data_IF_989074596676
#
_entry.id   IF_989074596676
#
_cell.length_a   1.000
_cell.length_b   1.000
_cell.length_c   1.000
_cell.angle_alpha   90.00
_cell.angle_beta   90.00
_cell.angle_gamma   90.00
#
_symmetry.space_group_name_H-M   'P 1'
#
loop_
_entity.id
_entity.type
_entity.pdbx_description
1 polymer ?
#
# COMPACT_ATOMS: atom_id res chain seq x y z
N UNK A 1 54.16 35.63 43.39
CA UNK A 1 52.43 35.67 42.51
C UNK A 1 52.42 35.01 41.50
N UNK A 2 52.27 33.59 41.76
CA UNK A 2 51.88 33.14 40.93
C UNK A 2 50.23 32.61 40.42
N UNK A 3 50.23 33.01 39.11
CA UNK A 3 48.90 32.80 38.54
C UNK A 3 48.47 31.61 38.14
N UNK A 4 47.77 30.83 38.53
CA UNK A 4 47.08 29.57 37.97
C UNK A 4 46.60 30.11 37.00
N UNK A 5 46.96 29.02 35.65
CA UNK A 5 45.96 28.83 34.49
C UNK A 5 44.62 28.31 34.67
N UNK A 6 43.75 29.08 34.18
CA UNK A 6 42.56 28.54 34.48
C UNK A 6 42.13 27.67 32.96
N UNK A 7 41.57 26.57 33.03
CA UNK A 7 41.39 25.93 32.18
C UNK A 7 40.11 25.63 32.32
N UNK A 8 39.33 26.86 31.72
CA UNK A 8 37.96 26.39 31.27
C UNK A 8 37.84 25.64 29.99
N UNK A 9 37.70 24.35 30.26
CA UNK A 9 37.53 23.03 29.27
C UNK A 9 36.03 23.78 28.44
N UNK A 10 36.25 24.36 26.97
CA UNK A 10 35.08 24.79 26.52
C UNK A 10 34.25 22.84 26.27
N UNK A 11 33.04 23.36 26.58
CA UNK A 11 31.96 22.05 26.68
C UNK A 11 31.50 22.52 25.66
N UNK A 12 31.87 21.63 24.35
CA UNK A 12 31.18 21.38 23.56
C UNK A 12 30.20 20.48 23.13
N UNK A 13 28.86 21.25 22.94
CA UNK A 13 27.19 20.21 22.28
C UNK A 13 27.56 18.95 21.99
N UNK A 14 28.33 18.06 22.81
CA UNK A 14 28.52 16.69 22.74
C UNK A 14 27.14 15.75 23.59
N UNK A 15 26.27 16.22 23.86
CA UNK A 15 25.30 15.50 25.09
C UNK A 15 23.99 16.00 23.72
N UNK A 16 23.83 16.09 22.71
CA UNK A 16 22.62 15.97 21.89
C UNK A 16 22.43 14.35 21.23
N UNK A 17 21.87 13.68 21.49
CA UNK A 17 21.08 12.26 21.18
C UNK A 17 21.23 12.28 19.59
N UNK A 18 22.36 11.39 19.51
CA UNK A 18 21.60 10.73 17.50
C UNK A 18 20.92 10.36 17.10
N UNK A 19 19.55 9.76 17.80
CA UNK A 19 18.58 8.91 17.47
C UNK A 19 17.03 9.93 17.85
N UNK A 20 17.02 11.10 18.32
CA UNK A 20 16.39 12.18 18.35
C UNK A 20 16.24 13.20 16.98
N UNK A 21 15.38 14.15 16.89
CA UNK A 21 15.73 14.96 15.88
C UNK A 21 16.67 16.29 16.33
N UNK A 22 17.10 16.36 15.43
CA UNK A 22 18.32 16.85 15.38
C UNK A 22 18.25 18.60 15.88
N UNK A 23 18.99 18.81 16.80
CA UNK A 23 18.96 19.85 17.61
C UNK A 23 18.39 21.21 17.09
N UNK A 24 19.11 21.73 15.86
CA UNK A 24 19.36 22.79 14.56
C UNK A 24 17.70 22.80 14.42
N UNK A 25 16.57 21.32 14.40
CA UNK A 25 15.39 21.77 13.97
C UNK A 25 14.56 22.18 15.14
N UNK A 26 14.90 21.29 16.31
CA UNK A 26 14.32 21.88 17.44
C UNK A 26 14.52 23.49 18.27
N UNK A 27 15.93 23.92 17.48
CA UNK A 27 16.31 24.97 17.96
C UNK A 27 15.51 26.05 17.08
N UNK A 28 15.19 25.66 15.69
CA UNK A 28 14.47 26.01 14.70
C UNK A 28 13.05 26.72 15.24
N UNK A 29 12.53 25.43 15.59
CA UNK A 29 10.91 25.34 16.11
C UNK A 29 10.83 26.47 17.39
N UNK A 30 11.32 26.56 18.38
CA UNK A 30 11.92 26.75 19.99
C UNK A 30 11.84 29.12 19.40
N UNK A 31 12.71 28.85 18.52
CA UNK A 31 12.73 30.21 18.11
C UNK A 31 11.12 30.92 17.05
N UNK A 32 11.01 29.77 16.31
CA UNK A 32 9.51 30.38 15.61
C UNK A 32 8.67 30.52 16.77
N UNK A 33 8.36 29.67 17.73
CA UNK A 33 7.46 30.01 18.63
C UNK A 33 7.56 31.16 19.95
N UNK A 34 8.78 31.06 19.43
CA UNK A 34 9.11 32.73 20.60
C UNK A 34 8.88 33.96 19.63
N UNK A 35 8.78 33.96 18.11
CA UNK A 35 8.37 35.14 17.50
C UNK A 35 7.14 35.06 17.72
N UNK A 36 6.13 34.12 17.31
CA UNK A 36 5.04 34.21 17.22
C UNK A 36 3.72 34.18 18.76
N UNK A 37 4.59 33.67 19.57
CA UNK A 37 4.14 33.96 21.10
C UNK A 37 4.59 34.50 22.17
N UNK A 38 5.85 35.00 21.91
CA UNK A 38 6.80 36.02 22.70
C UNK A 38 6.48 35.21 24.08
N UNK A 39 6.53 36.47 25.01
CA UNK A 39 7.12 35.88 26.96
C UNK A 39 5.90 34.29 27.34
N UNK A 40 4.41 34.09 26.55
CA UNK A 40 4.31 33.12 26.91
C UNK A 40 5.01 31.82 26.50
N UNK A 41 5.86 31.69 25.90
CA UNK A 41 6.55 30.66 25.61
C UNK A 41 7.43 30.47 27.04
N UNK A 42 8.01 31.71 27.78
CA UNK A 42 8.48 31.38 29.17
C UNK A 42 7.62 30.95 30.11
N UNK A 43 6.34 31.67 30.26
CA UNK A 43 5.89 31.56 31.02
C UNK A 43 5.03 30.07 31.44
N UNK A 44 4.70 29.13 30.15
CA UNK A 44 4.57 28.00 29.84
C UNK A 44 5.62 27.12 30.78
N UNK A 45 6.89 27.09 30.48
CA UNK A 45 8.08 26.47 30.99
C UNK A 45 8.46 26.87 32.09
N UNK A 46 7.88 27.83 32.88
CA UNK A 46 8.77 28.60 34.42
C UNK A 46 9.22 27.13 34.62
N UNK A 47 10.26 27.32 35.59
CA UNK A 47 10.79 26.39 36.71
C UNK A 47 11.38 25.15 35.74
N UNK A 48 11.33 25.38 34.42
CA UNK A 48 11.99 24.23 33.89
C UNK A 48 13.35 24.48 32.86
N UNK A 49 14.33 23.69 32.91
CA UNK A 49 15.43 24.42 31.94
C UNK A 49 14.77 24.41 30.31
N UNK A 50 15.27 25.47 29.39
CA UNK A 50 14.72 24.93 27.85
C UNK A 50 15.51 23.92 27.13
N UNK A 51 16.83 23.32 27.66
CA UNK A 51 17.44 22.24 27.26
C UNK A 51 16.85 21.14 27.39
N UNK A 52 15.95 20.62 28.82
CA UNK A 52 15.43 19.75 29.45
C UNK A 52 14.10 19.77 28.34
N UNK A 53 13.59 20.50 28.19
CA UNK A 53 11.71 20.38 27.21
C UNK A 53 12.40 20.62 25.87
N UNK A 54 13.31 21.08 25.41
CA UNK A 54 13.90 21.22 23.77
C UNK A 54 14.20 19.72 23.52
N UNK A 55 15.19 18.63 24.76
CA UNK A 55 15.12 17.54 24.37
C UNK A 55 14.27 16.36 24.44
N UNK A 56 13.22 16.76 25.47
CA UNK A 56 11.45 16.11 24.98
C UNK A 56 11.33 15.95 23.99
N UNK A 57 10.84 17.71 23.43
CA UNK A 57 10.47 18.05 22.13
C UNK A 57 10.74 16.73 20.69
N UNK A 58 12.17 17.12 21.14
CA UNK A 58 13.11 16.18 20.00
C UNK A 58 12.83 14.56 20.20
N UNK A 59 12.82 13.83 21.49
CA UNK A 59 12.13 12.93 21.79
C UNK A 59 11.11 12.35 20.79
N UNK A 60 9.99 13.11 21.45
CA UNK A 60 8.64 13.07 21.30
C UNK A 60 8.10 13.08 19.25
N UNK A 61 9.35 14.05 18.91
CA UNK A 61 8.81 14.50 17.42
C UNK A 61 10.25 13.57 15.92
N UNK A 62 10.57 12.73 16.84
CA UNK A 62 11.98 11.84 16.16
C UNK A 62 10.98 11.26 14.74
N UNK A 63 10.12 10.36 15.02
CA UNK A 63 9.30 10.12 14.12
C UNK A 63 9.07 10.80 12.69
N UNK A 64 9.08 11.62 13.18
CA UNK A 64 8.75 12.85 12.35
C UNK A 64 9.43 13.15 10.50
N UNK A 65 8.28 13.17 9.81
CA UNK A 65 9.69 13.37 8.73
C UNK A 65 9.45 14.97 8.40
N UNK A 66 10.30 15.70 7.86
CA UNK A 66 10.50 16.79 7.49
C UNK A 66 9.45 17.37 7.12
N UNK A 67 8.66 17.13 5.76
CA UNK A 67 7.22 17.42 5.50
C UNK A 67 6.25 17.48 6.83
N UNK A 68 6.05 16.25 7.25
CA UNK A 68 5.31 16.51 8.43
C UNK A 68 5.61 18.05 9.34
N UNK A 69 6.50 18.41 10.15
CA UNK A 69 7.21 19.15 10.99
C UNK A 69 6.96 20.45 10.04
N UNK A 70 7.30 20.60 8.76
CA UNK A 70 6.97 22.11 7.64
C UNK A 70 5.21 21.86 7.97
N UNK A 71 4.23 21.11 7.55
CA UNK A 71 2.97 21.39 8.38
C UNK A 71 2.85 22.21 9.55
N UNK A 72 3.14 21.27 10.50
CA UNK A 72 3.12 21.89 11.88
C UNK A 72 3.58 23.10 12.16
N UNK A 73 4.54 23.40 11.72
CA UNK A 73 5.38 24.58 11.46
C UNK A 73 4.40 26.19 10.59
N UNK A 74 3.77 25.57 9.80
CA UNK A 74 2.90 26.24 8.98
C UNK A 74 1.89 26.35 9.69
N UNK A 75 1.08 25.67 10.38
CA UNK A 75 -0.21 25.52 11.60
C UNK A 75 0.15 26.87 12.04
N UNK A 76 1.61 26.45 13.12
CA UNK A 76 1.13 27.92 14.24
C UNK A 76 1.04 28.81 13.79
N UNK A 77 0.86 29.56 12.27
CA UNK A 77 0.21 30.78 12.74
C UNK A 77 -1.08 31.73 12.80
N UNK A 78 -2.02 30.17 12.28
CA UNK A 78 -3.39 30.16 12.33
C UNK A 78 -4.10 29.98 14.05
N UNK A 79 -2.77 29.85 14.84
CA UNK A 79 -3.03 29.40 16.38
C UNK A 79 -2.97 30.50 17.26
N UNK A 80 -3.90 30.96 17.80
CA UNK A 80 -3.87 32.10 19.12
C UNK A 80 -3.08 32.07 20.14
N UNK A 81 -2.87 30.85 20.57
CA UNK A 81 -2.14 29.97 21.47
C UNK A 81 -1.00 28.91 21.43
N UNK A 82 -0.09 28.82 22.35
CA UNK A 82 1.11 27.62 22.04
C UNK A 82 0.35 26.78 22.34
N UNK A 83 1.19 26.05 21.31
CA UNK A 83 0.90 24.42 21.75
C UNK A 83 1.63 23.71 22.64
N UNK A 84 0.90 22.66 23.22
CA UNK A 84 2.29 21.29 23.93
C UNK A 84 2.73 21.20 22.87
N UNK A 85 3.56 20.01 23.63
CA UNK A 85 4.26 19.03 22.72
C UNK A 85 3.18 18.07 22.31
N UNK A 86 2.37 17.49 22.33
CA UNK A 86 1.07 16.44 21.48
C UNK A 86 0.18 17.43 20.77
N UNK A 87 0.14 18.55 21.05
CA UNK A 87 -0.47 18.88 20.15
C UNK A 87 0.24 19.79 19.04
N UNK A 88 1.21 20.04 19.27
CA UNK A 88 2.02 20.49 17.55
C UNK A 88 2.22 19.12 17.15
N UNK A 89 2.38 18.07 17.89
CA UNK A 89 2.33 16.37 16.92
C UNK A 89 1.26 16.23 15.91
N UNK A 90 0.04 16.77 16.74
CA UNK A 90 -1.24 16.47 16.12
C UNK A 90 -1.26 17.76 15.17
N UNK A 91 -0.80 18.78 14.75
CA UNK A 91 -0.69 19.77 14.04
C UNK A 91 0.07 19.23 12.64
N UNK A 92 1.50 18.46 13.37
CA UNK A 92 2.24 17.85 12.31
C UNK A 92 1.71 16.50 11.58
N UNK A 93 0.36 16.06 11.77
CA UNK A 93 -0.46 15.27 11.61
C UNK A 93 -2.01 15.25 11.13
N UNK A 94 -2.49 16.63 10.08
CA UNK A 94 -3.49 17.37 10.12
C UNK A 94 -4.40 15.95 9.69
N UNK A 95 -5.88 15.72 9.94
CA UNK A 95 -6.18 14.93 9.41
C UNK A 95 -6.77 15.22 7.75
N UNK A 96 -6.69 16.92 7.84
CA UNK A 96 -7.12 17.62 6.78
C UNK A 96 -6.10 17.18 5.34
N UNK A 97 -4.86 16.46 5.26
CA UNK A 97 -4.34 16.31 4.69
C UNK A 97 -4.81 15.01 4.43
N UNK A 98 -5.63 14.18 4.91
CA UNK A 98 -5.68 13.12 3.97
C UNK A 98 -7.14 12.71 3.03
N UNK A 99 -7.89 14.24 2.86
CA UNK A 99 -8.39 14.24 1.60
C UNK A 99 -7.88 14.82 0.28
N UNK A 100 -6.91 15.28 0.68
CA UNK A 100 -5.63 16.33 -0.54
C UNK A 100 -5.12 14.73 -1.08
N UNK A 101 -4.58 13.61 0.24
CA UNK A 101 -3.27 12.43 -0.47
C UNK A 101 -4.62 11.71 -1.35
N UNK A 102 -6.34 11.50 -0.41
CA UNK A 102 -6.88 10.64 -1.21
C UNK A 102 -7.20 11.30 -2.81
N UNK A 103 -7.95 12.95 -2.72
CA UNK A 103 -7.75 13.57 -4.41
C UNK A 103 -6.72 13.23 -5.18
N UNK A 104 -5.36 13.27 -4.36
CA UNK A 104 -4.10 13.02 -5.22
C UNK A 104 -4.13 11.08 -5.95
N UNK A 105 -4.82 10.30 -4.85
CA UNK A 105 -4.19 8.72 -5.17
C UNK A 105 -4.89 8.14 -6.16
N UNK A 106 -6.67 9.33 -6.05
CA UNK A 106 -7.88 9.10 -7.00
C UNK A 106 -7.02 9.72 -9.03
N UNK A 107 -6.74 10.75 -8.81
CA UNK A 107 -6.08 11.31 -9.51
C UNK A 107 -4.98 10.25 -10.60
N UNK A 108 -4.34 9.73 -9.84
CA UNK A 108 -3.10 8.98 -10.31
C UNK A 108 -3.56 7.49 -10.67
N UNK A 109 -4.37 7.03 -9.76
CA UNK A 109 -5.14 6.15 -10.53
C UNK A 109 -5.95 5.91 -11.50
N UNK A 110 -6.50 7.15 -11.43
CA UNK A 110 -6.81 7.44 -13.07
C UNK A 110 -5.67 7.43 -14.26
N UNK A 111 -4.76 8.42 -14.27
CA UNK A 111 -3.82 8.17 -14.97
C UNK A 111 -2.70 7.04 -15.24
N UNK A 112 -2.84 5.97 -14.61
CA UNK A 112 -1.91 4.90 -13.99
C UNK A 112 -2.81 3.93 -15.59
N UNK A 113 -4.54 3.84 -16.13
CA UNK A 113 -4.73 3.36 -17.50
C UNK A 113 -3.93 3.70 -18.46
N UNK A 114 -3.33 5.18 -18.63
CA UNK A 114 -2.70 5.53 -19.58
C UNK A 114 -1.13 5.15 -19.49
N UNK A 115 -0.73 4.47 -18.41
CA UNK A 115 0.38 4.21 -17.39
C UNK A 115 1.79 5.59 -17.36
N UNK A 116 1.06 6.81 -17.13
CA UNK A 116 1.42 7.90 -16.84
C UNK A 116 1.44 8.52 -14.81
N UNK A 117 1.66 7.47 -14.31
CA UNK A 117 0.86 7.58 -12.96
C UNK A 117 2.42 7.88 -12.53
N UNK A 118 2.40 8.83 -10.84
CA UNK A 118 3.51 9.20 -10.38
C UNK A 118 3.14 9.36 -9.03
N UNK A 119 3.89 7.94 -8.47
CA UNK A 119 3.44 8.03 -6.92
C UNK A 119 4.91 8.73 -6.26
N UNK A 120 4.87 10.01 -5.34
CA UNK A 120 6.11 10.17 -4.69
C UNK A 120 6.13 9.32 -3.14
N UNK A 121 4.75 9.00 -2.62
CA UNK A 121 5.23 7.87 -1.98
C UNK A 121 4.17 6.67 -2.15
N UNK A 122 5.23 5.33 -2.47
CA UNK A 122 4.72 4.60 -2.49
C UNK A 122 3.24 4.16 -1.22
N UNK A 123 3.82 4.55 -0.54
CA UNK A 123 2.59 4.36 0.73
C UNK A 123 0.85 4.66 0.32
N UNK A 124 0.78 5.40 -0.35
CA UNK A 124 -0.40 6.07 -1.35
C UNK A 124 -0.76 5.03 -1.66
N UNK A 125 0.06 4.79 -2.99
CA UNK A 125 -0.51 3.41 -3.98
C UNK A 125 -0.68 2.16 -2.86
N UNK A 126 0.11 1.61 -1.66
CA UNK A 126 -0.83 0.86 -1.40
C UNK A 126 -2.16 0.68 -0.47
N UNK A 127 -2.04 2.22 -0.31
CA UNK A 127 -3.21 2.39 0.81
C UNK A 127 -4.30 2.72 0.06
N UNK A 128 -4.35 2.55 -1.39
CA UNK A 128 -5.37 3.33 -2.71
C UNK A 128 -5.73 1.53 -3.13
N UNK A 129 -4.92 0.59 -3.27
CA UNK A 129 -4.72 -0.66 -3.55
C UNK A 129 -6.06 -1.20 -2.23
N UNK A 130 -5.30 -1.13 -1.35
CA UNK A 130 -6.04 -1.72 0.13
C UNK A 130 -7.38 -1.57 0.46
N UNK A 131 -7.77 -0.48 -0.17
CA UNK A 131 -9.01 0.54 -0.12
C UNK A 131 -9.80 -0.35 -1.63
N UNK A 132 -9.11 -0.74 -2.11
CA UNK A 132 -9.37 -1.31 -3.67
C UNK A 132 -10.49 -0.35 -4.63
N UNK A 133 -9.88 -0.36 -6.15
CA UNK A 133 -10.71 0.58 -6.90
C UNK A 133 -12.16 0.51 -7.17
N UNK A 134 -13.04 -0.58 -6.41
CA UNK A 134 -14.60 0.11 -6.76
C UNK A 134 -15.28 0.25 -5.53
N UNK A 135 -14.01 0.82 -4.55
CA UNK A 135 -14.40 1.50 -3.41
C UNK A 135 -14.26 2.93 -3.55
N UNK A 136 -13.32 3.09 -3.91
CA UNK A 136 -11.91 4.18 -4.43
C UNK A 136 -13.49 5.26 -5.38
N UNK A 137 -14.15 4.18 -6.23
CA UNK A 137 -15.65 5.18 -7.22
C UNK A 137 -16.71 5.05 -6.51
N UNK A 138 -16.78 4.18 -5.83
CA UNK A 138 -18.46 3.96 -5.18
C UNK A 138 -18.78 4.67 -4.20
N UNK A 139 -17.73 5.08 -3.05
CA UNK A 139 -18.08 4.78 -1.52
C UNK A 139 -18.16 6.54 -1.47
N UNK A 140 -19.02 7.03 -0.58
CA UNK A 140 -19.16 8.58 0.01
C UNK A 140 -18.04 8.86 0.31
N UNK A 141 -17.84 10.23 0.30
CA UNK A 141 -16.67 10.90 0.53
C UNK A 141 -16.53 10.91 2.02
N UNK A 142 -16.94 10.99 3.35
CA UNK A 142 -16.40 10.99 4.60
C UNK A 142 -16.40 9.55 5.03
N UNK A 143 -16.64 8.43 4.34
CA UNK A 143 -16.79 6.97 4.53
C UNK A 143 -15.01 6.59 3.75
N UNK A 144 -14.84 7.30 2.77
CA UNK A 144 -13.85 6.87 1.81
C UNK A 144 -12.26 7.91 2.39
N UNK A 145 -12.41 8.95 3.28
CA UNK A 145 -11.02 9.54 4.05
C UNK A 145 -10.93 8.55 5.13
N UNK A 146 -12.13 8.27 5.94
CA UNK A 146 -11.87 7.24 6.99
C UNK A 146 -11.28 6.12 6.50
N UNK A 147 -11.92 5.56 5.82
CA UNK A 147 -10.94 3.58 4.86
C UNK A 147 -9.41 4.27 4.56
N UNK A 148 -9.52 5.28 3.72
CA UNK A 148 -7.97 5.58 3.33
C UNK A 148 -7.39 5.93 4.56
N UNK A 149 -7.52 6.61 5.31
CA UNK A 149 -6.63 7.18 6.53
C UNK A 149 -6.02 5.84 7.19
N UNK A 150 -6.97 5.06 7.51
CA UNK A 150 -7.07 3.51 8.22
C UNK A 150 -6.05 2.38 7.81
N UNK A 151 -6.46 2.70 5.93
CA UNK A 151 -5.29 2.07 4.93
C UNK A 151 -3.85 2.43 5.07
N UNK A 152 -4.09 3.78 4.87
CA UNK A 152 -2.14 4.62 4.56
C UNK A 152 -1.74 4.38 6.15
N UNK A 153 -2.37 4.32 6.95
CA UNK A 153 -1.87 4.31 8.69
C UNK A 153 -1.13 3.32 8.31
N UNK A 154 -2.04 1.89 8.05
CA UNK A 154 -1.53 0.54 7.86
C UNK A 154 -0.56 0.15 7.21
N UNK A 155 -0.31 0.39 6.18
CA UNK A 155 0.81 0.82 5.43
C UNK A 155 2.02 1.14 5.70
N UNK A 156 2.03 2.59 6.58
CA UNK A 156 2.27 2.90 7.65
C UNK A 156 3.24 2.38 8.14
N UNK A 157 2.42 1.48 8.96
CA UNK A 157 3.08 1.03 10.26
C UNK A 157 3.45 -0.40 9.81
N UNK A 158 3.74 -1.13 8.76
CA UNK A 158 4.22 -1.95 8.60
C UNK A 158 5.31 -1.85 7.88
N UNK A 159 5.94 -0.77 7.64
CA UNK A 159 7.68 -0.41 7.57
C UNK A 159 8.14 -0.99 6.18
N UNK A 160 7.53 -2.03 5.46
CA UNK A 160 8.13 -2.78 4.27
C UNK A 160 7.42 -2.33 3.29
N UNK A 161 7.27 -0.78 2.74
CA UNK A 161 6.85 -0.28 1.58
C UNK A 161 7.52 -0.83 0.09
N UNK A 162 6.84 -1.47 -0.24
CA UNK A 162 7.15 -2.01 -2.13
C UNK A 162 7.32 -0.47 -2.59
N UNK A 163 8.32 -0.38 -3.32
CA UNK A 163 8.08 -0.03 -4.78
C UNK A 163 7.04 -0.05 -5.62
N UNK A 164 6.41 0.88 -6.27
CA UNK A 164 4.65 1.21 -7.05
C UNK A 164 5.14 -0.33 -8.03
N UNK A 165 4.74 -0.85 -8.58
CA UNK A 165 5.08 -1.66 -9.55
C UNK A 165 4.66 -0.56 -11.04
N UNK A 166 4.97 -0.78 -12.20
CA UNK A 166 4.50 -0.83 -13.49
C UNK A 166 3.55 -0.29 -14.04
N UNK A 167 2.79 0.24 -14.39
CA UNK A 167 1.07 -0.19 -14.85
C UNK A 167 1.26 -1.28 -16.18
N UNK A 168 0.78 -2.37 -15.73
CA UNK A 168 0.50 -3.53 -17.18
C UNK A 168 -0.30 -3.39 -17.87
N UNK A 169 -0.36 -3.11 -19.05
CA UNK A 169 -2.05 -3.49 -20.09
C UNK A 169 -2.49 -4.73 -19.57
N UNK A 170 -3.90 -3.84 -19.75
CA UNK A 170 -5.50 -4.75 -19.35
C UNK A 170 -5.20 -6.10 -19.99
N UNK A 171 -5.68 -7.07 -19.16
CA UNK A 171 -5.46 -8.54 -20.16
C UNK A 171 -6.85 -8.31 -21.18
N UNK A 172 -6.71 -8.71 -22.05
CA UNK A 172 -8.03 -8.64 -22.92
C UNK A 172 -9.18 -9.12 -22.44
N UNK A 173 -10.43 -8.96 -22.26
CA UNK A 173 -11.60 -9.15 -21.41
C UNK A 173 -12.25 -10.57 -21.73
N UNK A 174 -12.13 -11.50 -20.63
CA UNK A 174 -12.29 -12.76 -20.60
C UNK A 174 -13.54 -13.05 -21.49
N UNK A 175 -13.56 -14.11 -22.74
CA UNK A 175 -14.11 -14.96 -23.71
C UNK A 175 -13.02 -14.36 -25.43
N UNK A 176 -12.50 -13.17 -24.82
CA UNK A 176 -11.89 -12.11 -26.19
C UNK A 176 -10.83 -12.86 -26.59
N UNK A 177 -9.74 -13.70 -25.58
CA UNK A 177 -9.08 -14.47 -25.77
C UNK A 177 -8.83 -16.21 -26.15
N UNK A 178 -10.22 -16.32 -26.15
CA UNK A 178 -10.20 -17.85 -26.49
C UNK A 178 -9.39 -17.95 -28.24
N UNK A 179 -8.35 -18.43 -27.52
CA UNK A 179 -7.54 -19.31 -28.68
C UNK A 179 -8.37 -20.04 -29.67
N UNK A 180 -7.89 -19.70 -31.33
CA UNK A 180 -9.33 -20.58 -32.06
C UNK A 180 -8.95 -22.37 -31.65
N UNK A 181 -9.97 -22.91 -32.08
CA UNK A 181 -10.05 -24.87 -31.78
C UNK A 181 -8.81 -25.02 -32.97
N UNK A 182 -8.65 -24.47 -34.06
CA UNK A 182 -7.06 -24.73 -34.60
C UNK A 182 -5.84 -25.09 -33.91
N UNK A 183 -5.58 -23.26 -33.77
CA UNK A 183 -4.32 -23.34 -33.13
C UNK A 183 -4.03 -23.41 -31.96
N UNK A 184 -5.38 -23.41 -31.08
CA UNK A 184 -5.28 -24.24 -29.61
C UNK A 184 -4.93 -26.41 -29.67
N UNK A 185 -5.34 -26.81 -30.88
CA UNK A 185 -5.14 -27.89 -31.06
C UNK A 185 -3.62 -28.30 -31.66
N UNK A 186 -3.12 -27.53 -32.27
CA UNK A 186 -1.47 -27.20 -32.60
C UNK A 186 -0.65 -27.07 -31.89
N UNK A 187 -0.91 -26.22 -30.75
CA UNK A 187 -0.17 -25.78 -29.61
C UNK A 187 -0.43 -26.81 -28.30
N UNK A 188 -1.31 -27.71 -28.16
CA UNK A 188 -1.36 -29.19 -27.88
C UNK A 188 -0.79 -30.61 -27.71
N UNK A 189 -1.02 -30.02 -29.42
CA UNK A 189 -0.02 -31.41 -30.43
C UNK A 189 1.41 -31.33 -30.40
N UNK A 190 1.83 -29.71 -30.26
CA UNK A 190 3.52 -29.70 -29.56
C UNK A 190 3.57 -29.98 -28.45
N UNK A 191 2.89 -29.86 -27.40
CA UNK A 191 2.96 -30.07 -25.81
C UNK A 191 3.21 -31.54 -25.88
N UNK A 192 2.42 -32.46 -26.61
CA UNK A 192 2.24 -33.72 -26.68
C UNK A 192 3.43 -34.37 -27.10
N UNK A 193 3.83 -33.45 -28.55
CA UNK A 193 4.99 -34.12 -29.21
C UNK A 193 6.39 -34.18 -28.42
N UNK A 194 6.61 -32.73 -27.71
CA UNK A 194 7.42 -32.11 -26.86
C UNK A 194 7.68 -33.36 -25.48
N UNK A 195 6.74 -34.32 -25.22
CA UNK A 195 7.22 -35.02 -23.83
C UNK A 195 7.94 -36.19 -24.02
N UNK A 196 8.90 -36.99 -23.78
CA UNK A 196 9.49 -37.66 -24.07
C UNK A 196 8.88 -38.61 -23.08
N UNK A 197 8.07 -39.63 -22.85
CA UNK A 197 8.21 -40.74 -22.13
C UNK A 197 6.32 -41.04 -21.68
N UNK A 198 5.55 -40.85 -22.50
CA UNK A 198 4.54 -41.36 -22.00
C UNK A 198 4.56 -42.87 -23.63
N UNK A 199 5.29 -43.63 -23.24
CA UNK A 199 5.10 -44.67 -24.28
C UNK A 199 3.84 -45.32 -24.71
N UNK A 200 3.56 -45.68 -25.76
CA UNK A 200 2.55 -46.57 -26.28
C UNK A 200 1.80 -47.44 -25.50
N UNK A 201 2.74 -48.47 -24.33
CA UNK A 201 2.75 -49.22 -23.61
C UNK A 201 1.56 -49.13 -22.32
N UNK A 202 1.67 -47.73 -22.04
CA UNK A 202 0.93 -46.86 -21.12
C UNK A 202 -0.42 -46.50 -21.50
N UNK A 203 -0.84 -46.13 -22.54
CA UNK A 203 -2.14 -46.06 -23.64
C UNK A 203 -2.86 -47.60 -23.53
N UNK A 204 -1.75 -48.61 -24.04
CA UNK A 204 -2.18 -49.57 -23.95
C UNK A 204 -2.70 -50.27 -22.21
N UNK A 205 -1.89 -50.10 -21.41
CA UNK A 205 -2.47 -50.29 -19.75
C UNK A 205 -3.88 -49.97 -19.38
N UNK A 206 -3.53 -48.12 -19.66
CA UNK A 206 -4.89 -47.53 -19.59
C UNK A 206 -6.08 -48.13 -20.27
N UNK A 207 -5.75 -48.23 -21.79
CA UNK A 207 -7.27 -49.33 -22.75
C UNK A 207 -7.38 -50.53 -22.25
N UNK A 208 -6.46 -50.97 -21.74
CA UNK A 208 -6.84 -52.20 -21.61
C UNK A 208 -7.91 -52.56 -19.84
N UNK A 209 -7.09 -52.03 -19.32
CA UNK A 209 -7.52 -51.68 -17.90
C UNK A 209 -9.46 -50.85 -17.84
N UNK A 210 -9.46 -50.07 -19.24
CA UNK A 210 -10.91 -49.66 -19.66
C UNK A 210 -11.88 -50.64 -20.33
N UNK A 211 -10.92 -51.66 -21.46
CA UNK A 211 -11.87 -52.77 -21.98
C UNK A 211 -13.19 -53.60 -21.15
N UNK A 212 -12.97 -53.90 -20.07
CA UNK A 212 -13.88 -54.32 -19.26
C UNK A 212 -15.19 -53.29 -18.66
N UNK A 213 -15.07 -52.52 -18.91
CA UNK A 213 -15.58 -51.37 -18.36
C UNK A 213 -16.51 -50.61 -19.86
N UNK A 214 -15.91 -50.94 -20.77
CA UNK A 214 -16.73 -50.59 -21.91
C UNK A 214 -17.10 -51.29 -23.08
N UNK A 215 -17.04 -52.80 -21.94
CA UNK A 215 -17.80 -53.66 -22.70
C UNK A 215 -19.13 -53.80 -21.80
N UNK A 216 -19.40 -52.90 -20.68
CA UNK A 216 -20.89 -52.92 -20.10
C UNK A 216 -21.17 -50.94 -20.14
N UNK A 217 -22.08 -50.66 -21.30
CA UNK A 217 -22.52 -49.47 -21.36
C UNK A 217 -23.53 -49.00 -20.19
N UNK A 218 -24.34 -49.63 -19.45
CA UNK A 218 -24.91 -49.54 -18.36
C UNK A 218 -23.87 -49.39 -17.21
N UNK A 219 -22.66 -49.61 -16.86
CA UNK A 219 -21.78 -49.30 -16.10
C UNK A 219 -21.01 -47.52 -16.20
N UNK A 220 -21.29 -47.53 -17.34
CA UNK A 220 -20.38 -46.58 -17.78
C UNK A 220 -21.67 -45.11 -17.25
N UNK A 221 -22.81 -45.10 -17.72
CA UNK A 221 -23.97 -44.57 -17.36
C UNK A 221 -24.06 -43.87 -16.16
N UNK A 222 -23.72 -44.86 -15.23
CA UNK A 222 -23.45 -44.75 -13.82
C UNK A 222 -22.64 -43.98 -13.25
N UNK A 223 -21.40 -43.64 -13.84
CA UNK A 223 -20.27 -43.30 -13.43
C UNK A 223 -20.22 -41.69 -14.09
N UNK A 224 -20.17 -41.37 -15.29
CA UNK A 224 -20.73 -40.17 -15.23
C UNK A 224 -21.75 -39.19 -14.86
N UNK A 225 -21.19 -38.81 -14.15
CA UNK A 225 -22.47 -37.22 -13.28
C UNK A 225 -23.83 -36.53 -14.64
N UNK A 226 -24.92 -37.23 -14.06
CA UNK A 226 -26.26 -36.71 -14.63
C UNK A 226 -25.75 -35.30 -16.13
N UNK A 227 -25.05 -33.78 -15.21
CA UNK A 227 -24.44 -32.89 -16.11
C UNK A 227 -23.91 -33.31 -17.25
N UNK A 228 -23.13 -34.39 -17.40
CA UNK A 228 -21.87 -34.45 -18.76
C UNK A 228 -22.68 -35.55 -19.53
N UNK A 229 -23.72 -36.36 -19.10
CA UNK A 229 -24.85 -36.80 -19.59
C UNK A 229 -26.04 -36.12 -20.31
N UNK A 230 -26.26 -35.35 -19.85
CA UNK A 230 -27.22 -34.23 -20.46
C UNK A 230 -26.38 -33.63 -21.32
N UNK A 231 -24.70 -33.04 -21.32
CA UNK A 231 -24.21 -32.35 -22.37
C UNK A 231 -24.49 -33.32 -23.80
N UNK A 232 -24.49 -34.51 -23.69
CA UNK A 232 -23.79 -35.50 -24.85
C UNK A 232 -24.94 -36.05 -25.50
N UNK A 233 -26.78 -35.55 -24.76
CA UNK A 233 -27.70 -35.73 -25.62
C UNK A 233 -28.48 -34.52 -26.46
N UNK A 234 -27.78 -33.24 -25.57
CA UNK A 234 -28.46 -32.11 -26.14
C UNK A 234 -27.20 -30.94 -26.86
N UNK A 235 -26.52 -31.12 -27.39
CA UNK A 235 -25.36 -30.68 -28.02
C UNK A 235 -25.68 -28.70 -28.16
N UNK A 236 -26.33 -28.62 -28.57
CA UNK A 236 -27.24 -27.20 -29.10
C UNK A 236 -28.10 -26.33 -27.61
N UNK A 237 -28.23 -27.14 -26.79
CA UNK A 237 -28.30 -26.16 -25.38
C UNK A 237 -27.48 -25.58 -24.79
N UNK A 238 -26.59 -26.46 -24.53
CA UNK A 238 -25.50 -25.82 -23.90
C UNK A 238 -24.73 -24.43 -24.04
N UNK A 239 -24.10 -24.28 -25.53
CA UNK A 239 -23.97 -22.90 -26.00
C UNK A 239 -24.55 -21.94 -26.07
N UNK A 240 -25.99 -22.21 -25.99
CA UNK A 240 -26.91 -20.64 -26.06
C UNK A 240 -26.65 -19.97 -23.98
N UNK A 241 -26.99 -21.16 -23.40
CA UNK A 241 -26.89 -20.37 -21.89
C UNK A 241 -25.45 -19.47 -21.76
N UNK A 242 -24.33 -19.81 -22.51
CA UNK A 242 -22.92 -19.55 -22.30
C UNK A 242 -22.77 -17.98 -22.76
N UNK A 243 -24.00 -17.21 -23.61
CA UNK A 243 -23.93 -16.41 -23.75
C UNK A 243 -24.64 -14.93 -23.28
N UNK A 244 -25.40 -15.41 -21.88
CA UNK A 244 -26.51 -14.28 -21.34
C UNK A 244 -25.38 -14.10 -19.69
N UNK A 245 -24.29 -14.82 -19.32
CA UNK A 245 -23.83 -14.89 -18.05
C UNK A 245 -22.71 -13.41 -18.15
#
# INVERSE_FOLDING_TARGET
MTQTPSTLKRERSTDWPADVLPKRAVDALFARMKELYGTKLGDLWRGQTSEAVMLTWARELADLTPQQLAIGHAALRDRPYLPTCPEFRALCRPKEYIDVLLDFAIAQLVRRRDGTDVWPDPALYWAALRVGLFEMNNLGRDLLVKRFAAALETVRREGNVQPVPAARAALPAPGKATTDKATGRAHLAAILAGRPGRSERSLSRTREALLPIADRPDAVAKLLPDSALAYAREPEKGAARASQA
#
